data_IF_720848188669
#
_entry.id   IF_720848188669
#
_cell.length_a   1.000
_cell.length_b   1.000
_cell.length_c   1.000
_cell.angle_alpha   90.00
_cell.angle_beta   90.00
_cell.angle_gamma   90.00
#
_symmetry.space_group_name_H-M   'P 1'
#
loop_
_entity.id
_entity.type
_entity.pdbx_description
1 polymer ?
#
# COMPACT_ATOMS: atom_id res chain seq x y z
N UNK A 1 32.65 -89.64 -0.74
CA UNK A 1 31.18 -89.65 -1.34
C UNK A 1 30.76 -88.33 -0.07
N UNK A 2 31.67 -87.31 -0.06
CA UNK A 2 30.95 -85.95 0.42
C UNK A 2 30.70 -84.92 -0.34
N UNK A 3 29.42 -84.63 -0.02
CA UNK A 3 28.41 -83.62 -0.59
C UNK A 3 28.79 -82.40 -0.28
N UNK A 4 29.67 -80.89 -0.88
CA UNK A 4 30.06 -79.55 -0.08
C UNK A 4 28.81 -78.73 -0.84
N UNK A 5 27.87 -78.26 0.15
CA UNK A 5 26.78 -77.25 -0.05
C UNK A 5 27.83 -76.33 -0.63
N UNK A 6 27.64 -75.43 -1.33
CA UNK A 6 28.61 -73.83 -1.21
C UNK A 6 27.34 -72.98 -1.28
N UNK A 7 26.95 -72.36 -0.07
CA UNK A 7 25.97 -71.52 0.44
C UNK A 7 26.43 -69.89 -0.13
N UNK A 8 25.56 -69.37 -1.09
CA UNK A 8 26.09 -68.02 -1.74
C UNK A 8 25.39 -67.11 -0.65
N UNK A 9 25.66 -66.41 -0.27
CA UNK A 9 25.46 -64.93 0.42
C UNK A 9 25.42 -63.65 -0.46
N UNK A 10 24.46 -63.57 -0.62
CA UNK A 10 23.97 -62.28 -1.81
C UNK A 10 24.00 -61.07 -1.28
N UNK A 11 24.99 -60.19 -0.53
CA UNK A 11 25.08 -59.31 -0.23
C UNK A 11 24.59 -57.85 -0.95
N UNK A 12 23.49 -57.42 -0.35
CA UNK A 12 22.48 -56.34 -0.64
C UNK A 12 22.87 -55.01 -0.36
N UNK A 13 24.12 -54.16 -1.09
CA UNK A 13 24.05 -53.00 -0.67
C UNK A 13 22.83 -51.90 -0.62
N UNK A 14 22.67 -51.26 0.12
CA UNK A 14 22.06 -50.15 -0.16
C UNK A 14 22.57 -49.14 0.26
N UNK A 15 22.88 -48.57 -1.36
CA UNK A 15 23.11 -46.88 -1.36
C UNK A 15 22.26 -46.13 -1.21
N UNK A 16 22.73 -45.80 -0.12
CA UNK A 16 21.41 -44.39 0.34
C UNK A 16 22.36 -43.06 -0.67
N UNK A 17 21.32 -42.52 -1.64
CA UNK A 17 22.05 -41.33 -2.33
C UNK A 17 22.09 -40.21 -1.29
N UNK A 18 23.00 -39.49 -1.07
CA UNK A 18 22.81 -38.00 -0.76
C UNK A 18 22.08 -37.11 -2.09
N UNK A 19 20.90 -37.27 -1.69
CA UNK A 19 20.14 -35.84 -2.42
C UNK A 19 20.95 -34.71 -1.75
N UNK A 20 21.89 -33.81 -2.32
CA UNK A 20 22.41 -32.43 -1.88
C UNK A 20 21.21 -30.93 -2.60
N UNK A 21 20.48 -30.75 -1.89
CA UNK A 21 19.64 -29.74 -1.94
C UNK A 21 20.49 -28.66 -2.04
N UNK A 22 20.56 -27.68 -3.28
CA UNK A 22 21.53 -26.94 -3.26
C UNK A 22 20.45 -25.57 -2.52
N UNK A 23 21.42 -25.32 -1.43
CA UNK A 23 21.40 -24.12 -0.41
C UNK A 23 21.23 -22.56 -1.32
N UNK A 24 20.26 -22.33 -1.28
CA UNK A 24 20.20 -20.82 -2.66
C UNK A 24 20.67 -19.77 -1.63
N UNK A 25 22.10 -19.51 -1.39
CA UNK A 25 22.53 -18.52 -0.16
C UNK A 25 21.67 -17.54 -1.07
N UNK A 26 20.78 -16.78 -0.26
CA UNK A 26 20.00 -15.45 -0.33
C UNK A 26 20.97 -14.17 0.25
N UNK A 27 21.82 -13.88 -0.63
CA UNK A 27 22.51 -12.68 -0.26
C UNK A 27 21.80 -11.17 -0.22
N UNK A 28 21.76 -11.13 0.93
CA UNK A 28 21.51 -9.93 1.53
C UNK A 28 21.89 -8.69 1.82
N UNK A 29 22.23 -8.35 0.36
CA UNK A 29 23.12 -6.89 0.69
C UNK A 29 22.35 -6.10 0.96
N UNK A 30 23.23 -5.64 2.70
CA UNK A 30 21.98 -4.99 3.83
C UNK A 30 23.17 -3.41 3.21
N UNK A 31 22.03 -2.50 2.40
CA UNK A 31 23.02 -1.35 2.47
C UNK A 31 22.55 -0.71 3.03
N UNK A 32 23.45 -0.36 4.08
CA UNK A 32 23.18 0.93 5.06
C UNK A 32 22.41 2.29 4.47
N UNK A 33 21.41 2.08 3.67
CA UNK A 33 20.66 3.31 3.41
C UNK A 33 20.19 3.90 4.71
N UNK A 34 20.88 5.21 5.43
CA UNK A 34 20.15 5.86 6.18
C UNK A 34 18.54 5.97 6.65
N UNK A 35 18.00 6.10 7.16
CA UNK A 35 16.26 6.52 7.39
C UNK A 35 16.22 8.11 6.67
N UNK A 36 15.45 8.18 5.59
CA UNK A 36 14.84 9.34 5.14
C UNK A 36 14.92 10.40 6.07
N UNK A 37 14.82 11.80 6.13
CA UNK A 37 14.25 12.57 7.35
C UNK A 37 13.22 12.47 7.23
N UNK A 38 12.56 13.18 8.35
CA UNK A 38 10.99 13.16 8.42
C UNK A 38 10.39 13.62 7.56
N UNK A 39 9.72 13.58 6.81
CA UNK A 39 8.50 13.99 6.41
C UNK A 39 7.59 15.09 7.26
N UNK A 40 8.32 16.41 7.49
CA UNK A 40 7.17 17.12 8.13
C UNK A 40 6.17 18.02 7.28
N UNK A 41 5.01 18.05 7.82
CA UNK A 41 4.09 18.60 7.21
C UNK A 41 3.00 19.49 8.06
N UNK A 42 2.59 20.56 8.11
CA UNK A 42 1.67 20.93 8.78
C UNK A 42 -0.13 20.47 8.52
N UNK A 43 -0.36 20.51 6.96
CA UNK A 43 -1.01 19.42 6.82
C UNK A 43 -1.19 18.39 5.82
N UNK A 44 -2.26 17.45 6.02
CA UNK A 44 -2.49 16.52 4.74
C UNK A 44 -2.30 17.25 3.16
N UNK A 45 -1.24 16.60 2.92
CA UNK A 45 -1.46 16.45 1.53
C UNK A 45 -2.48 16.49 0.44
N UNK A 46 -2.36 17.38 -0.55
CA UNK A 46 -3.75 16.77 -1.77
C UNK A 46 -2.88 16.04 -2.42
N UNK A 47 -3.76 15.18 -2.63
CA UNK A 47 -3.20 13.87 -4.01
C UNK A 47 -3.81 13.92 -5.07
N UNK A 48 -3.18 14.16 -6.41
CA UNK A 48 -3.82 14.67 -7.03
C UNK A 48 -3.19 12.90 -8.37
N UNK A 49 -3.79 12.83 -9.15
CA UNK A 49 -4.27 11.49 -10.05
C UNK A 49 -2.71 12.09 -11.05
N UNK A 50 -2.04 11.07 -11.13
CA UNK A 50 -1.50 11.44 -12.80
C UNK A 50 -1.73 9.97 -13.93
N UNK A 51 -2.64 10.13 -14.73
CA UNK A 51 -4.05 9.42 -15.51
C UNK A 51 -2.98 8.08 -16.46
N UNK A 52 -1.26 9.12 -16.69
CA UNK A 52 -0.65 7.85 -17.22
C UNK A 52 0.10 7.21 -16.73
N UNK A 53 1.18 6.97 -15.19
CA UNK A 53 1.34 5.73 -14.82
C UNK A 53 0.00 6.22 -13.91
N UNK A 54 -1.05 6.30 -13.72
CA UNK A 54 -2.11 5.67 -12.81
C UNK A 54 -1.64 5.87 -11.36
N UNK A 55 -1.52 7.05 -10.90
CA UNK A 55 -0.68 6.61 -9.34
C UNK A 55 -1.26 8.02 -9.24
N UNK A 56 -1.40 8.54 -7.52
CA UNK A 56 -1.51 9.89 -6.98
C UNK A 56 0.05 10.35 -6.78
N UNK A 57 -0.33 12.09 -6.62
CA UNK A 57 0.99 12.48 -6.22
C UNK A 57 0.72 13.40 -5.21
N UNK A 58 1.41 13.35 -4.28
CA UNK A 58 1.42 15.10 -3.24
C UNK A 58 1.85 15.93 -4.22
N UNK A 59 0.61 17.34 -4.23
CA UNK A 59 0.95 18.68 -4.27
C UNK A 59 1.30 19.73 -3.65
N UNK A 60 1.91 20.92 -4.01
CA UNK A 60 1.94 21.56 -2.85
C UNK A 60 2.78 21.51 -1.95
N UNK A 61 3.24 20.30 -1.73
CA UNK A 61 4.85 19.95 -0.82
C UNK A 61 5.92 19.75 -1.52
N UNK A 62 6.86 20.21 -0.62
CA UNK A 62 8.65 19.99 -1.35
C UNK A 62 8.94 18.56 -1.38
N UNK A 63 7.44 17.76 -1.22
CA UNK A 63 8.59 16.21 -1.29
C UNK A 63 7.81 15.39 -1.94
N UNK A 64 8.77 14.69 -2.76
CA UNK A 64 8.71 13.39 -3.67
C UNK A 64 7.32 12.23 -3.56
N UNK A 65 6.56 12.43 -3.08
CA UNK A 65 5.41 11.37 -2.38
C UNK A 65 4.74 10.94 -3.52
N UNK A 66 4.56 9.53 -3.58
CA UNK A 66 3.21 9.09 -4.82
C UNK A 66 2.77 8.04 -3.81
N UNK A 67 1.33 7.85 -4.35
CA UNK A 67 0.76 6.58 -3.44
C UNK A 67 0.10 5.95 -4.70
N UNK A 68 -0.19 4.58 -4.40
CA UNK A 68 -0.01 3.44 -5.54
C UNK A 68 -0.24 2.20 -4.82
N UNK A 69 -1.76 1.61 -5.19
CA UNK A 69 -2.00 -0.12 -4.12
C UNK A 69 -2.53 0.54 -2.83
N UNK A 70 -2.78 1.54 -2.20
CA UNK A 70 -2.68 1.63 -0.71
C UNK A 70 -1.92 1.91 -0.43
N UNK A 71 -0.35 2.02 -0.79
CA UNK A 71 0.81 2.36 -0.23
C UNK A 71 1.51 3.77 -0.42
N UNK A 72 2.17 4.26 0.74
CA UNK A 72 2.98 5.11 -0.06
C UNK A 72 4.06 5.15 -0.06
N UNK A 73 4.87 5.89 -1.15
CA UNK A 73 6.01 5.86 -1.68
C UNK A 73 6.91 7.47 -1.75
N UNK A 74 8.07 7.36 -1.23
CA UNK A 74 9.10 8.49 -0.75
C UNK A 74 10.41 8.44 -1.94
N UNK A 75 10.65 9.70 -2.38
CA UNK A 75 11.58 9.40 -3.48
C UNK A 75 12.63 10.41 -2.68
N UNK A 76 13.67 9.91 -2.46
CA UNK A 76 14.79 10.98 -1.22
C UNK A 76 16.09 10.64 -1.58
N UNK A 77 17.03 11.19 -1.91
CA UNK A 77 18.49 11.29 -2.39
C UNK A 77 18.87 9.67 -3.36
N UNK A 78 17.89 10.14 -4.06
CA UNK A 78 17.81 8.66 -5.58
C UNK A 78 17.64 7.55 -5.08
N UNK A 79 17.01 7.30 -3.85
CA UNK A 79 16.39 5.92 -3.24
C UNK A 79 15.12 6.29 -3.13
N UNK A 80 14.46 5.36 -3.13
CA UNK A 80 13.09 5.04 -2.78
C UNK A 80 12.61 4.53 -1.66
N UNK A 81 11.83 4.59 -0.90
CA UNK A 81 11.06 4.58 0.68
C UNK A 81 9.78 3.82 0.42
N UNK A 82 9.04 3.48 1.57
CA UNK A 82 7.27 2.98 0.85
C UNK A 82 7.00 3.47 2.80
N UNK A 83 6.28 3.49 2.91
CA UNK A 83 5.21 3.96 4.21
C UNK A 83 3.72 3.47 4.25
N UNK A 84 3.05 3.25 5.18
CA UNK A 84 1.76 3.02 5.42
C UNK A 84 1.06 4.54 5.07
N UNK A 85 1.82 5.26 5.64
CA UNK A 85 1.32 6.84 5.62
C UNK A 85 2.19 7.47 4.83
N UNK A 86 1.59 9.10 4.21
CA UNK A 86 2.25 9.96 4.07
C UNK A 86 3.41 10.76 4.39
N UNK A 87 3.82 10.50 6.48
CA UNK A 87 4.67 11.15 6.72
C UNK A 87 5.20 10.10 7.39
N UNK A 88 5.31 8.87 6.87
CA UNK A 88 5.80 7.60 7.25
C UNK A 88 5.02 6.79 8.52
N UNK A 89 5.91 5.47 8.93
CA UNK A 89 7.30 5.65 8.99
C UNK A 89 7.93 5.05 7.42
N UNK A 90 9.29 5.04 7.42
CA UNK A 90 9.31 4.91 5.62
C UNK A 90 10.48 3.93 5.85
N UNK A 91 10.79 2.71 4.69
CA UNK A 91 11.01 1.62 4.71
C UNK A 91 11.92 1.45 3.37
N UNK A 92 13.12 1.57 3.20
CA UNK A 92 13.70 1.95 1.68
C UNK A 92 13.00 0.45 0.80
N UNK A 93 13.24 0.53 -0.16
CA UNK A 93 12.77 -0.19 -1.51
C UNK A 93 13.28 -0.21 -2.50
N UNK A 94 14.12 -1.39 -2.60
CA UNK A 94 14.51 -1.74 -4.30
C UNK A 94 14.11 -1.07 -5.46
N UNK A 95 14.55 -0.54 -6.27
CA UNK A 95 14.06 -0.56 -7.50
C UNK A 95 13.04 -1.30 -8.58
N UNK A 96 13.76 -2.82 -8.53
CA UNK A 96 13.09 -4.09 -8.57
C UNK A 96 11.47 -4.42 -7.84
N UNK A 97 11.50 -3.44 -7.03
CA UNK A 97 10.01 -4.11 -6.11
C UNK A 97 9.26 -2.87 -6.16
N UNK A 98 9.51 -1.78 -6.56
CA UNK A 98 8.72 -1.19 -7.26
C UNK A 98 7.61 -1.23 -7.99
N UNK A 99 6.22 -0.29 -7.62
CA UNK A 99 5.28 -0.69 -8.13
C UNK A 99 5.38 -0.37 -9.94
N UNK A 100 5.26 -1.01 -10.49
CA UNK A 100 5.32 -1.33 -12.60
C UNK A 100 5.50 0.56 -12.91
N UNK A 101 4.55 1.33 -12.42
CA UNK A 101 4.52 2.66 -12.36
C UNK A 101 5.29 3.74 -12.46
N UNK A 102 6.08 3.70 -10.75
CA UNK A 102 7.32 4.05 -10.58
C UNK A 102 8.45 3.93 -11.05
N UNK A 103 8.16 2.43 -11.89
CA UNK A 103 9.61 2.00 -12.59
C UNK A 103 9.64 2.21 -13.87
N UNK A 104 8.34 2.67 -14.62
CA UNK A 104 8.33 2.99 -16.08
C UNK A 104 9.17 4.21 -16.42
N UNK A 105 8.59 5.40 -15.31
CA UNK A 105 8.77 6.65 -15.53
C UNK A 105 9.93 6.99 -14.65
N UNK A 106 11.11 7.85 -15.42
CA UNK A 106 12.08 8.59 -14.62
C UNK A 106 11.55 9.33 -13.69
N UNK A 107 12.35 9.73 -12.74
CA UNK A 107 11.26 10.55 -11.40
C UNK A 107 11.52 12.06 -11.73
N UNK A 108 12.51 12.56 -12.93
CA UNK A 108 12.02 13.73 -14.00
C UNK A 108 10.74 13.94 -14.30
N UNK A 109 10.94 12.73 -14.92
CA UNK A 109 9.03 12.76 -15.68
C UNK A 109 7.46 13.12 -14.75
N UNK A 110 8.04 12.03 -13.77
CA UNK A 110 6.74 11.94 -12.67
C UNK A 110 6.83 13.80 -12.15
N UNK A 111 7.72 14.42 -12.03
CA UNK A 111 7.83 15.50 -11.41
C UNK A 111 6.98 16.91 -12.46
N UNK A 112 7.35 15.91 -14.09
CA UNK A 112 6.66 16.75 -15.06
C UNK A 112 5.37 16.97 -14.89
N UNK A 113 4.77 14.93 -15.05
CA UNK A 113 3.29 14.88 -15.04
C UNK A 113 2.84 15.31 -13.42
N UNK A 114 3.65 15.48 -12.43
CA UNK A 114 2.92 16.26 -10.99
C UNK A 114 2.62 18.18 -11.65
N UNK A 115 3.47 18.47 -12.15
CA UNK A 115 3.29 19.90 -11.96
C UNK A 115 2.33 20.38 -12.85
N UNK A 116 1.76 19.45 -14.08
CA UNK A 116 1.02 19.45 -15.35
C UNK A 116 0.03 19.64 -14.54
N UNK A 117 -0.60 18.21 -13.82
CA UNK A 117 -1.64 18.20 -13.11
C UNK A 117 -1.47 19.20 -11.92
N UNK A 118 -0.89 19.55 -11.08
CA UNK A 118 -1.31 20.77 -10.64
C UNK A 118 -1.48 21.87 -10.72
N UNK A 119 -0.78 22.41 -11.89
CA UNK A 119 -1.49 23.55 -12.49
C UNK A 119 -3.03 23.68 -13.06
N UNK A 120 -3.25 22.01 -13.28
CA UNK A 120 -5.03 22.43 -14.03
C UNK A 120 -6.17 21.85 -12.69
N UNK A 121 -5.19 21.80 -11.37
CA UNK A 121 -5.80 21.57 -10.23
C UNK A 121 -5.89 22.90 -9.63
N UNK A 122 -5.29 23.62 -9.58
CA UNK A 122 -4.89 24.99 -9.10
C UNK A 122 -5.83 26.22 -10.14
N UNK A 123 -5.59 25.71 -11.23
CA UNK A 123 -6.76 26.86 -11.71
C UNK A 123 -8.19 26.07 -12.01
N UNK A 124 -8.93 24.79 -11.62
CA UNK A 124 -9.95 24.82 -11.53
C UNK A 124 -10.43 24.79 -10.34
N UNK A 125 -10.04 24.63 -8.99
CA UNK A 125 -10.12 23.94 -7.83
C UNK A 125 -11.00 22.60 -7.36
N UNK A 126 -12.70 23.27 -7.03
CA UNK A 126 -12.95 22.09 -6.74
C UNK A 126 -14.24 21.79 -8.14
N UNK A 127 -13.24 22.35 -8.81
CA UNK A 127 -14.36 21.89 -10.38
C UNK A 127 -13.25 21.32 -11.20
N UNK A 128 -11.89 20.70 -10.66
CA UNK A 128 -10.96 20.02 -11.30
C UNK A 128 -11.56 18.71 -11.55
N UNK A 129 -11.79 17.95 -13.20
CA UNK A 129 -12.32 16.84 -12.97
C UNK A 129 -11.52 15.88 -12.85
N UNK A 130 -10.18 16.53 -12.97
CA UNK A 130 -8.96 15.22 -12.64
C UNK A 130 -9.68 14.51 -11.05
N UNK A 131 -9.00 13.27 -10.86
CA UNK A 131 -9.49 12.44 -9.49
C UNK A 131 -8.30 13.05 -8.63
N UNK A 132 -8.82 13.56 -7.45
CA UNK A 132 -7.47 13.70 -6.24
C UNK A 132 -8.83 13.43 -4.99
N UNK A 133 -7.91 13.57 -3.29
CA UNK A 133 -8.01 13.24 -2.56
C UNK A 133 -7.07 14.27 -1.59
N UNK A 134 -7.59 14.38 -0.51
CA UNK A 134 -6.68 14.77 0.91
C UNK A 134 -5.85 13.65 1.56
N UNK A 135 -5.30 13.15 1.92
CA UNK A 135 -4.54 12.29 2.33
C UNK A 135 -5.15 12.40 3.96
N UNK A 136 -5.43 11.31 4.57
CA UNK A 136 -5.77 11.58 5.89
C UNK A 136 -4.95 10.72 6.76
N UNK A 137 -4.88 10.91 7.86
CA UNK A 137 -3.88 10.40 8.84
C UNK A 137 -4.74 9.63 9.71
N UNK A 138 -4.07 8.15 9.55
CA UNK A 138 -5.02 6.76 9.82
C UNK A 138 -5.01 6.93 11.19
N UNK A 139 -4.86 7.64 11.97
CA UNK A 139 -5.19 8.23 13.52
C UNK A 139 -6.42 8.19 14.09
N UNK A 140 -7.58 8.50 12.93
CA UNK A 140 -8.74 8.72 12.98
C UNK A 140 -9.75 7.42 12.56
N UNK A 141 -9.67 6.27 11.63
CA UNK A 141 -10.11 5.17 11.67
C UNK A 141 -10.70 4.11 12.34
N UNK A 142 -10.54 4.61 13.63
CA UNK A 142 -10.79 3.87 14.95
C UNK A 142 -12.38 4.36 15.43
N UNK A 143 -13.66 5.37 15.04
CA UNK A 143 -14.48 5.90 15.55
C UNK A 143 -15.34 5.56 14.72
N UNK A 144 -16.05 3.87 14.60
CA UNK A 144 -17.46 3.82 13.77
C UNK A 144 -18.37 4.89 14.08
N UNK A 145 -18.75 5.36 12.91
CA UNK A 145 -20.56 6.06 12.82
C UNK A 145 -20.86 5.02 13.22
N UNK A 146 -21.73 3.70 14.44
CA UNK A 146 -22.34 3.37 14.18
C UNK A 146 -23.68 4.40 13.90
N UNK A 147 -24.13 4.74 13.32
CA UNK A 147 -25.48 5.25 12.71
C UNK A 147 -26.37 4.46 12.59
N UNK A 148 -26.64 3.83 14.15
CA UNK A 148 -28.04 3.63 14.58
C UNK A 148 -29.34 4.62 14.30
N UNK A 149 -29.97 4.55 13.17
CA UNK A 149 -30.97 4.41 12.98
C UNK A 149 -32.08 3.95 13.30
N UNK A 150 -32.17 4.09 15.08
CA UNK A 150 -33.41 3.76 15.68
C UNK A 150 -34.49 4.44 14.69
N UNK A 151 -35.15 4.14 13.53
CA UNK A 151 -36.33 4.54 13.31
C UNK A 151 -37.42 3.73 13.88
N UNK A 152 -37.94 4.41 15.35
CA UNK A 152 -38.69 4.03 16.14
C UNK A 152 -39.77 4.90 15.06
N UNK A 153 -40.86 3.66 15.04
CA UNK A 153 -42.31 3.97 14.23
C UNK A 153 -43.17 3.82 15.52
N UNK A 154 -43.19 4.83 15.75
CA UNK A 154 -44.32 5.12 17.00
C UNK A 154 -45.66 5.27 16.34
N UNK A 155 -46.07 4.40 15.97
CA UNK A 155 -48.07 3.77 15.61
C UNK A 155 -48.66 4.55 17.12
N UNK A 156 -48.87 5.57 17.20
CA UNK A 156 -49.63 6.27 18.15
C UNK A 156 -51.08 5.99 18.03
N UNK A 157 -51.75 5.23 18.05
CA UNK A 157 -53.19 5.09 17.95
C UNK A 157 -54.01 6.17 19.02
N UNK A 158 -54.09 7.37 18.85
CA UNK A 158 -54.91 8.10 19.78
C UNK A 158 -56.25 8.32 19.25
N UNK A 159 -57.16 7.54 19.83
CA UNK A 159 -58.52 7.70 19.68
C UNK A 159 -59.28 8.80 20.62
N UNK A 160 -59.33 10.09 20.55
CA UNK A 160 -59.71 10.69 21.11
C UNK A 160 -61.67 11.19 20.19
N UNK A 161 -62.24 10.65 20.98
CA UNK A 161 -63.31 10.68 21.35
C UNK A 161 -63.45 12.11 21.93
N UNK A 162 -64.88 13.15 21.47
CA UNK A 162 -64.79 14.25 22.51
C UNK A 162 -66.38 15.07 22.00
N UNK A 163 -67.34 14.63 22.41
CA UNK A 163 -68.63 14.87 22.45
C UNK A 163 -68.50 16.50 22.66
N UNK A 164 -70.02 17.05 22.35
CA UNK A 164 -70.18 18.50 22.85
C UNK A 164 -70.95 19.26 21.86
N UNK A 165 -72.26 19.13 22.56
CA UNK A 165 -73.24 20.05 22.15
C UNK A 165 -73.68 21.11 22.77
N UNK A 166 -74.08 22.13 23.11
CA UNK A 166 -75.56 22.79 21.63
C UNK A 166 -74.77 23.71 20.86
#
# INVERSE_FOLDING_TARGET
MMSTRFGVLLGLVLSVGLVATPARAQVSINVNIGAPPPVVMYAPPTMVLLPEPQMYVAVGVPYDIYFVNGQYFYFHADHWFSGPRYGGPWTYVAFEKLPPGLRKFKVKQLREFREREYRGYRAQGASFHGKYFVAEDSEHHGRGKDNDNDDRDDNGKGKGRGRGRP
#
